data_IF_688341061212
#
_entry.id   IF_688341061212
#
_cell.length_a   1.000
_cell.length_b   1.000
_cell.length_c   1.000
_cell.angle_alpha   90.00
_cell.angle_beta   90.00
_cell.angle_gamma   90.00
#
_symmetry.space_group_name_H-M   'P 1'
#
loop_
_entity.id
_entity.type
_entity.pdbx_description
1 polymer ?
#
# COMPACT_ATOMS: atom_id res chain seq x y z
N UNK A 1 -5.93 -18.43 0.95
CA UNK A 1 -6.71 -16.38 0.62
C UNK A 1 -7.86 -15.98 1.55
N UNK A 2 -7.76 -14.60 1.68
CA UNK A 2 -9.19 -13.98 1.78
C UNK A 2 -9.19 -13.00 1.27
N UNK A 3 -10.53 -12.34 1.66
CA UNK A 3 -10.79 -11.39 0.44
C UNK A 3 -10.17 -10.24 0.80
N UNK A 4 -9.85 -10.00 2.09
CA UNK A 4 -9.17 -8.72 2.66
C UNK A 4 -7.49 -9.09 1.75
N UNK A 5 -7.10 -10.32 1.63
CA UNK A 5 -5.09 -10.07 0.87
C UNK A 5 -5.23 -9.78 -0.55
N UNK A 6 -6.58 -10.57 -1.00
CA UNK A 6 -6.98 -10.06 -2.53
C UNK A 6 -7.25 -8.91 -2.48
N UNK A 7 -7.84 -7.83 -2.21
CA UNK A 7 -8.49 -6.40 -1.93
C UNK A 7 -7.08 -5.74 -1.76
N UNK A 8 -6.05 -6.24 -0.91
CA UNK A 8 -4.73 -5.53 -0.83
C UNK A 8 -3.80 -5.28 -2.52
N UNK A 9 -4.08 -6.77 -3.25
CA UNK A 9 -3.57 -7.20 -4.45
C UNK A 9 -4.30 -6.16 -5.44
N UNK A 10 -5.81 -6.46 -5.63
CA UNK A 10 -6.14 -5.58 -6.56
C UNK A 10 -5.92 -3.53 -6.34
N UNK A 11 -5.96 -3.96 -4.93
CA UNK A 11 -5.36 -1.98 -4.67
C UNK A 11 -4.21 -1.91 -5.18
N UNK A 12 -2.90 -2.85 -4.93
CA UNK A 12 -1.89 -2.49 -5.33
C UNK A 12 -1.99 -2.46 -7.45
N UNK A 13 -2.55 -3.19 -7.71
CA UNK A 13 -2.17 -3.69 -8.79
C UNK A 13 -3.21 -1.99 -9.99
N UNK A 14 -3.93 -1.68 -9.12
CA UNK A 14 -4.63 0.19 -10.03
C UNK A 14 -3.59 1.09 -9.20
N UNK A 15 -2.68 1.04 -8.46
CA UNK A 15 -1.89 2.13 -7.93
C UNK A 15 -0.99 2.44 -9.32
N UNK A 16 -0.79 1.40 -10.24
CA UNK A 16 -0.18 1.76 -12.02
C UNK A 16 -0.99 1.11 -12.67
N UNK A 17 -2.72 0.83 -12.45
CA UNK A 17 -3.59 0.55 -13.86
C UNK A 17 -4.65 1.16 -13.78
N UNK A 18 -5.24 1.19 -14.51
CA UNK A 18 -6.75 2.36 -14.78
C UNK A 18 -7.74 1.05 -15.28
N UNK A 19 -7.24 0.11 -15.50
CA UNK A 19 -8.59 -0.79 -15.90
C UNK A 19 -7.53 -2.24 -15.63
N UNK A 20 -9.14 -3.02 -15.72
CA UNK A 20 -9.15 -4.49 -14.58
C UNK A 20 -9.75 -5.55 -15.80
N UNK A 21 -9.45 -6.23 -16.44
CA UNK A 21 -10.10 -7.95 -16.90
C UNK A 21 -9.38 -9.30 -16.50
N UNK A 22 -10.00 -10.12 -16.31
CA UNK A 22 -10.09 -11.51 -15.77
C UNK A 22 -8.97 -12.08 -16.62
N UNK A 23 -9.09 -11.56 -18.33
CA UNK A 23 -8.58 -12.41 -19.09
C UNK A 23 -7.16 -12.19 -19.57
N UNK A 24 -6.88 -10.76 -19.23
CA UNK A 24 -5.24 -10.19 -19.38
C UNK A 24 -4.68 -10.42 -17.88
N UNK A 25 -5.46 -9.62 -16.71
CA UNK A 25 -4.71 -9.07 -15.63
C UNK A 25 -4.47 -10.14 -14.56
N UNK A 26 -5.48 -10.77 -14.42
CA UNK A 26 -5.79 -11.74 -13.01
C UNK A 26 -4.13 -12.49 -12.67
N UNK A 27 -3.70 -12.64 -13.97
CA UNK A 27 -1.87 -12.95 -13.43
C UNK A 27 -1.04 -12.09 -12.41
N UNK A 28 -1.47 -10.67 -13.39
CA UNK A 28 -0.27 -9.68 -12.36
C UNK A 28 -0.82 -9.30 -11.37
N UNK A 29 -1.83 -9.79 -10.78
CA UNK A 29 -2.14 -9.84 -9.09
C UNK A 29 -1.54 -10.53 -8.05
N UNK A 30 -0.45 -11.82 -8.49
CA UNK A 30 0.41 -12.12 -8.25
C UNK A 30 0.11 -13.01 -7.32
N UNK A 31 -1.24 -13.29 -6.97
CA UNK A 31 -2.26 -14.62 -6.00
C UNK A 31 -1.64 -15.79 -6.48
N UNK A 32 -1.49 -16.69 -5.31
CA UNK A 32 -1.09 -18.22 -5.23
C UNK A 32 -2.46 -19.05 -4.38
N UNK A 33 -3.07 -19.23 -5.76
CA UNK A 33 -4.30 -19.97 -5.24
C UNK A 33 -4.54 -21.69 -6.04
N UNK A 34 -4.51 -22.86 -5.42
CA UNK A 34 -4.56 -23.99 -6.35
C UNK A 34 -5.76 -24.04 -6.91
N UNK A 35 -6.87 -23.36 -6.99
CA UNK A 35 -8.20 -23.55 -7.49
C UNK A 35 -8.88 -22.30 -8.24
N UNK A 36 -8.61 -22.36 -9.53
CA UNK A 36 -8.38 -21.39 -10.68
C UNK A 36 -10.41 -20.82 -10.50
N UNK A 37 -10.93 -21.31 -10.58
CA UNK A 37 -12.31 -21.24 -9.96
C UNK A 37 -12.79 -20.09 -8.91
N UNK A 38 -12.05 -20.84 -7.65
CA UNK A 38 -11.68 -19.99 -6.37
C UNK A 38 -11.26 -18.64 -6.06
N UNK A 39 -9.82 -18.97 -6.99
CA UNK A 39 -9.30 -17.06 -7.07
C UNK A 39 -10.03 -16.85 -7.76
N UNK A 40 -10.66 -16.80 -9.34
CA UNK A 40 -11.64 -15.53 -9.92
C UNK A 40 -12.77 -15.36 -8.85
N UNK A 41 -13.81 -16.26 -8.07
CA UNK A 41 -14.45 -16.10 -7.25
C UNK A 41 -14.00 -14.72 -6.04
N UNK A 42 -12.81 -14.93 -5.62
CA UNK A 42 -12.38 -14.20 -4.52
C UNK A 42 -12.09 -12.42 -5.39
N UNK A 43 -10.96 -12.48 -6.80
CA UNK A 43 -10.84 -11.77 -6.84
C UNK A 43 -11.95 -10.38 -7.12
N UNK A 44 -13.47 -11.10 -8.43
CA UNK A 44 -14.60 -10.57 -8.70
C UNK A 44 -15.42 -10.20 -7.29
N UNK A 45 -15.31 -10.81 -6.04
CA UNK A 45 -15.73 -10.06 -4.16
C UNK A 45 -14.93 -8.55 -4.38
N UNK A 46 -13.66 -8.90 -4.26
CA UNK A 46 -12.56 -7.89 -3.83
C UNK A 46 -12.93 -6.54 -4.94
N UNK A 47 -13.39 -6.46 -6.15
CA UNK A 47 -13.52 -6.02 -7.26
C UNK A 47 -15.06 -5.43 -7.09
N UNK A 48 -15.97 -6.25 -6.69
CA UNK A 48 -17.06 -5.54 -6.44
C UNK A 48 -17.37 -4.84 -5.18
N UNK A 49 -16.63 -5.31 -4.17
CA UNK A 49 -16.36 -4.28 -2.69
C UNK A 49 -16.10 -3.17 -3.26
N UNK A 50 -14.95 -2.59 -4.01
CA UNK A 50 -14.59 -1.68 -4.83
C UNK A 50 -15.33 -0.66 -5.37
N UNK A 51 -16.30 -1.61 -6.66
CA UNK A 51 -17.30 -1.15 -7.06
C UNK A 51 -18.04 -0.32 -6.09
N UNK A 52 -18.90 -1.05 -5.22
CA UNK A 52 -19.80 -0.42 -4.36
C UNK A 52 -18.74 0.50 -3.22
N UNK A 53 -17.75 0.85 -3.06
CA UNK A 53 -17.35 2.01 -2.31
C UNK A 53 -17.11 3.28 -3.30
N UNK A 54 -17.79 2.72 -4.78
CA UNK A 54 -17.43 3.93 -5.69
C UNK A 54 -16.07 4.29 -6.32
N UNK A 55 -15.08 3.44 -5.93
CA UNK A 55 -13.84 3.68 -6.46
C UNK A 55 -12.99 2.83 -7.88
N UNK A 56 -14.08 2.02 -8.32
CA UNK A 56 -14.16 1.43 -9.64
C UNK A 56 -15.67 1.62 -10.56
N UNK A 57 -15.69 1.23 -11.29
CA UNK A 57 -16.64 0.73 -12.81
C UNK A 57 -16.96 -0.19 -13.11
N UNK A 58 -17.74 -1.05 -13.18
CA UNK A 58 -17.67 -2.45 -14.24
C UNK A 58 -18.81 -2.18 -15.66
N UNK A 59 -17.99 -2.27 -16.66
CA UNK A 59 -18.98 -2.01 -18.04
C UNK A 59 -18.13 -3.08 -18.71
N UNK A 60 -19.34 -3.50 -19.68
CA UNK A 60 -18.41 -4.71 -20.68
C UNK A 60 -17.60 -5.48 -20.60
N UNK A 61 -17.58 -6.01 -19.00
CA UNK A 61 -16.81 -6.68 -18.75
C UNK A 61 -15.23 -6.23 -17.91
N UNK A 62 -15.67 -5.10 -17.89
CA UNK A 62 -13.92 -3.92 -17.86
C UNK A 62 -14.00 -3.64 -16.13
N UNK A 63 -13.15 -3.64 -15.59
CA UNK A 63 -13.65 -2.49 -14.31
C UNK A 63 -12.39 -1.14 -14.58
N UNK A 64 -13.24 -0.45 -14.36
CA UNK A 64 -12.20 0.72 -14.49
C UNK A 64 -12.38 1.84 -13.22
N UNK A 65 -10.75 2.22 -12.94
CA UNK A 65 -10.62 3.07 -11.97
C UNK A 65 -11.76 4.80 -12.35
N UNK A 66 -12.64 4.55 -11.40
CA UNK A 66 -13.37 6.17 -11.31
C UNK A 66 -12.50 7.44 -10.62
N UNK A 67 -11.24 7.46 -10.53
CA UNK A 67 -10.46 8.32 -9.94
C UNK A 67 -9.10 7.76 -9.39
N UNK A 68 -8.02 8.38 -9.78
CA UNK A 68 -6.66 7.81 -9.33
C UNK A 68 -6.69 7.01 -7.68
N UNK A 69 -6.15 6.60 -7.75
CA UNK A 69 -6.70 5.46 -6.14
C UNK A 69 -5.60 6.39 -5.12
N UNK A 70 -4.71 7.37 -5.62
CA UNK A 70 -3.65 7.85 -4.67
C UNK A 70 -4.43 9.42 -4.69
N UNK A 71 -5.56 9.61 -5.64
CA UNK A 71 -6.07 11.08 -5.07
C UNK A 71 -7.04 11.45 -4.03
N UNK A 72 -7.42 10.55 -3.09
CA UNK A 72 -7.82 10.97 -2.00
C UNK A 72 -6.51 11.20 -0.61
N UNK A 73 -6.46 12.18 -0.23
CA UNK A 73 -5.52 12.22 1.36
C UNK A 73 -6.49 11.71 2.18
N UNK A 74 -5.82 10.51 2.93
CA UNK A 74 -6.16 10.09 4.02
C UNK A 74 -5.86 11.00 5.31
N UNK A 75 -6.57 11.18 6.07
CA UNK A 75 -6.39 12.22 7.15
C UNK A 75 -6.03 10.55 8.65
N UNK A 76 -5.42 11.12 9.21
CA UNK A 76 -5.00 9.97 10.12
C UNK A 76 -4.47 10.75 11.30
N UNK A 77 -5.15 10.29 12.42
CA UNK A 77 -5.01 11.40 14.01
C UNK A 77 -3.75 10.13 14.29
N UNK A 78 -2.73 10.83 14.52
CA UNK A 78 -1.67 10.39 15.62
C UNK A 78 -1.44 11.16 16.93
N UNK A 79 -1.79 10.03 18.16
CA UNK A 79 -1.39 10.16 19.02
C UNK A 79 -0.24 11.00 19.37
N UNK A 80 0.04 11.75 20.48
CA UNK A 80 1.15 12.28 21.09
C UNK A 80 2.07 11.14 21.45
N UNK A 81 1.84 9.89 21.86
CA UNK A 81 3.20 9.01 22.46
C UNK A 81 3.58 8.43 21.36
N UNK A 82 2.61 8.43 20.46
CA UNK A 82 3.09 7.61 18.97
C UNK A 82 3.53 8.75 17.94
N UNK A 83 3.33 10.17 18.24
CA UNK A 83 4.27 10.90 17.26
C UNK A 83 5.60 11.45 18.04
N UNK A 84 5.74 11.04 18.96
CA UNK A 84 7.06 11.24 19.78
C UNK A 84 8.07 9.73 19.60
N UNK A 85 7.61 9.03 19.68
CA UNK A 85 8.10 7.78 19.21
C UNK A 85 8.29 7.40 17.86
N UNK A 86 7.65 8.22 16.57
CA UNK A 86 7.76 8.23 15.40
C UNK A 86 9.00 9.14 15.23
N UNK A 87 8.92 10.29 15.72
CA UNK A 87 10.08 11.16 15.98
C UNK A 87 11.59 11.05 16.25
N UNK A 88 11.56 10.41 17.42
CA UNK A 88 12.33 9.80 17.92
C UNK A 88 13.40 8.14 16.90
N UNK A 89 12.90 7.76 16.31
CA UNK A 89 13.27 7.13 14.98
C UNK A 89 14.08 7.64 14.14
N UNK A 90 13.46 8.44 13.95
CA UNK A 90 13.57 9.38 12.22
C UNK A 90 14.70 9.82 12.73
N UNK A 91 15.04 10.60 14.52
CA UNK A 91 15.98 11.57 14.32
C UNK A 91 16.65 10.99 14.74
N UNK A 92 16.95 9.42 15.37
CA UNK A 92 18.20 8.04 15.68
C UNK A 92 18.85 7.94 13.95
N UNK A 93 18.04 7.81 13.46
CA UNK A 93 18.46 7.33 12.18
C UNK A 93 19.11 8.56 11.54
N UNK A 94 18.92 9.45 11.32
CA UNK A 94 19.28 10.46 10.82
C UNK A 94 20.54 10.90 11.39
N UNK A 95 20.64 10.78 12.84
CA UNK A 95 22.06 10.80 13.73
C UNK A 95 22.86 9.99 13.16
N UNK A 96 22.56 8.82 12.78
CA UNK A 96 23.80 7.53 12.60
C UNK A 96 23.64 7.77 10.95
N UNK A 97 23.29 8.42 9.86
CA UNK A 97 23.66 8.45 8.84
C UNK A 97 24.12 10.03 8.72
N UNK A 98 24.18 10.66 9.49
CA UNK A 98 24.86 12.27 9.37
C UNK A 98 24.13 13.36 8.76
N UNK A 99 23.06 13.10 8.68
CA UNK A 99 22.08 13.84 7.64
C UNK A 99 21.23 14.05 8.54
N UNK A 100 20.50 15.63 8.98
CA UNK A 100 19.26 15.98 9.73
C UNK A 100 18.84 16.83 8.58
N UNK A 101 18.73 16.86 7.52
CA UNK A 101 17.28 17.57 6.50
C UNK A 101 16.26 16.82 7.17
N UNK A 102 16.36 15.70 7.15
CA UNK A 102 14.86 14.49 7.43
C UNK A 102 14.15 14.68 8.95
N UNK A 103 15.25 15.44 9.89
CA UNK A 103 14.52 15.15 11.25
C UNK A 103 13.20 16.01 11.51
N UNK A 104 12.40 14.68 12.48
CA UNK A 104 10.84 15.16 12.55
C UNK A 104 10.53 15.59 13.77
N UNK A 105 9.81 16.11 13.73
CA UNK A 105 9.13 17.16 15.06
C UNK A 105 7.95 16.67 15.04
N UNK A 106 7.35 15.98 16.90
CA UNK A 106 6.33 15.69 16.84
C UNK A 106 5.21 16.26 16.94
N UNK A 107 4.92 17.80 17.11
CA UNK A 107 4.09 18.67 17.26
C UNK A 107 3.90 18.93 16.02
N UNK A 108 4.54 19.19 14.78
CA UNK A 108 3.81 19.26 13.30
C UNK A 108 4.26 18.27 12.34
N UNK A 109 4.25 16.77 12.94
CA UNK A 109 4.37 15.88 11.72
C UNK A 109 3.25 15.95 10.41
N UNK A 110 4.16 15.08 9.53
CA UNK A 110 3.43 15.77 8.00
C UNK A 110 4.10 13.96 7.55
N UNK A 111 3.29 13.72 6.31
CA UNK A 111 3.14 12.72 5.88
C UNK A 111 4.89 12.51 5.63
N UNK A 112 5.97 13.18 4.77
CA UNK A 112 6.57 12.99 4.45
C UNK A 112 7.88 12.25 5.64
N UNK A 113 7.21 12.51 6.99
CA UNK A 113 7.19 11.79 8.04
C UNK A 113 7.21 10.85 8.78
N UNK A 114 6.41 9.69 8.12
CA UNK A 114 5.96 8.42 8.27
C UNK A 114 6.41 8.09 6.67
N UNK A 115 6.51 8.61 5.54
CA UNK A 115 7.24 8.16 4.35
C UNK A 115 8.75 7.73 4.69
N UNK A 116 9.29 8.51 5.50
CA UNK A 116 11.01 8.15 6.33
C UNK A 116 10.83 6.99 6.82
N UNK A 117 9.71 6.89 7.58
CA UNK A 117 9.95 4.88 8.41
C UNK A 117 9.74 4.40 7.40
N UNK A 118 9.06 4.05 6.45
CA UNK A 118 9.03 3.32 5.29
C UNK A 118 10.57 2.88 5.01
N UNK A 119 11.18 4.57 4.41
CA UNK A 119 12.41 3.71 4.07
C UNK A 119 13.27 3.79 4.80
N UNK A 120 13.19 3.84 6.07
CA UNK A 120 14.09 3.18 7.34
C UNK A 120 13.94 1.79 7.16
N UNK A 121 12.44 1.36 7.29
CA UNK A 121 11.91 -0.19 7.27
C UNK A 121 12.77 -0.81 5.80
N UNK A 122 12.33 -0.15 4.89
CA UNK A 122 12.71 -0.53 3.70
C UNK A 122 13.94 -1.23 3.48
N UNK A 123 15.32 -0.13 4.06
CA UNK A 123 16.60 -0.24 4.14
C UNK A 123 17.23 -1.41 5.30
N UNK A 124 16.27 -1.69 6.46
CA UNK A 124 16.46 -2.49 6.92
C UNK A 124 16.57 -3.99 6.61
N UNK A 125 14.80 -3.99 6.10
CA UNK A 125 14.61 -5.15 5.38
C UNK A 125 15.75 -5.52 4.26
N UNK A 126 15.94 -4.65 3.30
CA UNK A 126 17.12 -5.36 2.20
C UNK A 126 18.13 -5.37 2.91
N UNK A 127 18.74 -4.92 3.82
CA UNK A 127 20.34 -5.21 4.21
C UNK A 127 20.29 -6.20 4.83
N UNK A 128 19.32 -7.45 5.46
CA UNK A 128 18.93 -8.19 6.00
C UNK A 128 19.22 -9.61 5.03
N UNK A 129 18.37 -9.39 4.05
CA UNK A 129 18.43 -9.99 2.49
C UNK A 129 19.59 -9.91 1.90
N UNK A 130 20.70 -9.37 2.26
CA UNK A 130 21.60 -9.22 1.59
C UNK A 130 23.12 -9.89 2.46
N UNK A 131 22.65 -10.59 3.76
CA UNK A 131 24.12 -11.11 4.76
C UNK A 131 23.58 -12.64 4.55
N UNK A 132 21.94 -12.85 4.22
CA UNK A 132 21.57 -14.19 4.00
C UNK A 132 22.10 -15.14 3.06
N UNK A 133 22.48 -14.79 1.79
CA UNK A 133 23.00 -15.07 0.54
C UNK A 133 24.45 -15.14 0.63
#
# INVERSE_FOLDING_TARGET
MTIYEVSMSVFKYFQSNDNFTFEKDLTELGLVCENEREKRALVKVALDNFEKNEFLKHEDGFWFLCRPFNSEPKEVEIPNELALKIAETINIFCDVIGDDSDKCNPNDMKPKDIYNLTVICDHLINSQKSVDN
#
